data_IF_679805719504
#
_entry.id   IF_679805719504
#
_cell.length_a   1.000
_cell.length_b   1.000
_cell.length_c   1.000
_cell.angle_alpha   90.00
_cell.angle_beta   90.00
_cell.angle_gamma   90.00
#
_symmetry.space_group_name_H-M   'P 1'
#
loop_
_entity.id
_entity.type
_entity.pdbx_description
1 polymer ?
#
# COMPACT_ATOMS: atom_id res chain seq x y z
N UNK A 1 -25.68 3.92 63.55
CA UNK A 1 -26.50 5.57 62.83
C UNK A 1 -27.95 5.19 62.37
N UNK A 2 -29.01 5.72 62.66
CA UNK A 2 -30.20 5.85 62.62
C UNK A 2 -30.27 6.45 61.64
N UNK A 3 -30.34 6.28 60.17
CA UNK A 3 -30.77 6.67 59.19
C UNK A 3 -32.23 6.83 58.67
N UNK A 4 -32.59 8.26 59.15
CA UNK A 4 -33.97 9.19 58.73
C UNK A 4 -34.87 8.77 57.57
N UNK A 5 -35.71 8.40 57.57
CA UNK A 5 -36.72 8.68 56.10
C UNK A 5 -36.27 9.74 55.12
N UNK A 6 -35.82 10.78 54.98
CA UNK A 6 -35.44 12.32 54.26
C UNK A 6 -34.15 11.51 54.16
N UNK A 7 -33.02 11.15 54.85
CA UNK A 7 -31.90 10.81 54.25
C UNK A 7 -31.92 9.20 53.67
N UNK A 8 -33.01 8.45 53.97
CA UNK A 8 -32.68 7.44 52.78
C UNK A 8 -33.36 7.99 51.48
N UNK A 9 -34.40 9.18 50.87
CA UNK A 9 -34.79 9.00 50.04
C UNK A 9 -34.29 10.27 49.37
N UNK A 10 -33.31 11.34 50.09
CA UNK A 10 -32.03 11.75 49.36
C UNK A 10 -31.00 11.07 48.38
N UNK A 11 -30.49 10.05 49.61
CA UNK A 11 -29.50 8.99 49.34
C UNK A 11 -30.11 8.00 47.59
N UNK A 12 -31.27 8.03 47.50
CA UNK A 12 -31.86 6.93 46.46
C UNK A 12 -32.09 7.70 45.62
N UNK A 13 -32.61 9.37 45.45
CA UNK A 13 -32.32 10.38 44.31
C UNK A 13 -31.27 10.42 43.85
N UNK A 14 -30.17 10.74 44.43
CA UNK A 14 -28.75 10.50 44.66
C UNK A 14 -28.25 9.74 43.01
N UNK A 15 -28.45 8.54 43.89
CA UNK A 15 -28.03 7.59 43.00
C UNK A 15 -28.81 7.10 41.31
N UNK A 16 -29.90 7.80 41.51
CA UNK A 16 -30.88 7.88 40.38
C UNK A 16 -30.71 8.74 39.57
N UNK A 17 -30.24 9.74 39.78
CA UNK A 17 -29.14 10.86 39.29
C UNK A 17 -27.89 10.61 38.93
N UNK A 18 -27.43 9.65 38.97
CA UNK A 18 -26.14 9.47 38.74
C UNK A 18 -26.30 8.21 37.76
N UNK A 19 -27.39 7.63 37.78
CA UNK A 19 -27.78 6.49 36.77
C UNK A 19 -28.47 7.20 35.66
N UNK A 20 -28.89 8.50 35.48
CA UNK A 20 -29.57 9.15 34.55
C UNK A 20 -29.16 9.96 33.83
N UNK A 21 -28.01 10.45 34.39
CA UNK A 21 -27.14 10.89 33.39
C UNK A 21 -26.46 10.34 32.11
N UNK A 22 -27.02 11.38 31.16
CA UNK A 22 -26.25 10.37 29.72
C UNK A 22 -24.76 10.29 30.01
N UNK A 23 -24.23 8.64 30.01
CA UNK A 23 -22.95 8.68 29.63
C UNK A 23 -22.72 9.07 28.21
N UNK A 24 -22.57 10.29 28.72
CA UNK A 24 -21.07 11.14 27.33
C UNK A 24 -20.04 10.47 27.25
N UNK A 25 -20.24 9.14 26.48
CA UNK A 25 -18.87 8.57 26.30
C UNK A 25 -18.14 9.56 25.66
N UNK A 26 -17.55 9.85 26.69
CA UNK A 26 -15.79 10.38 26.29
C UNK A 26 -15.87 8.79 25.60
N UNK A 27 -15.60 8.99 23.96
CA UNK A 27 -15.38 7.52 23.23
C UNK A 27 -13.87 7.63 23.77
N UNK A 28 -13.39 6.51 24.24
CA UNK A 28 -12.00 6.56 24.04
C UNK A 28 -11.35 6.15 22.31
N UNK A 29 -11.43 7.55 21.81
CA UNK A 29 -11.27 7.80 20.50
C UNK A 29 -9.52 7.37 20.06
N UNK A 30 -8.66 7.36 21.22
CA UNK A 30 -7.12 7.11 21.02
C UNK A 30 -6.59 5.20 20.68
N UNK A 31 -7.04 4.25 20.68
CA UNK A 31 -6.87 2.93 20.75
C UNK A 31 -7.37 2.25 19.64
N UNK A 32 -8.87 3.12 19.17
CA UNK A 32 -9.32 2.21 17.87
C UNK A 32 -9.25 3.11 16.64
N UNK A 33 -9.16 4.13 16.61
CA UNK A 33 -8.99 4.41 15.72
C UNK A 33 -7.53 4.05 14.81
N UNK A 34 -7.58 3.13 14.48
CA UNK A 34 -6.77 3.23 13.34
C UNK A 34 -6.66 3.16 11.92
N UNK A 35 -5.02 3.96 11.23
CA UNK A 35 -5.50 3.55 9.49
C UNK A 35 -4.69 2.34 9.78
N UNK A 36 -5.10 1.81 8.35
CA UNK A 36 -4.23 0.89 7.39
C UNK A 36 -4.26 1.26 5.95
N UNK A 37 -3.32 1.68 5.30
CA UNK A 37 -2.89 1.86 3.70
C UNK A 37 -2.41 0.68 3.35
N UNK A 38 -2.97 0.13 2.25
CA UNK A 38 -1.91 -0.97 1.58
C UNK A 38 -1.96 0.24 -0.14
N UNK A 39 -0.30 0.11 -0.50
CA UNK A 39 0.30 0.89 -1.32
C UNK A 39 0.84 -0.46 -2.55
N UNK A 40 0.06 -1.31 -3.50
CA UNK A 40 0.23 -1.77 -4.53
C UNK A 40 0.79 -1.09 -5.45
N UNK A 41 2.44 -1.60 -5.47
CA UNK A 41 3.19 -1.26 -7.02
C UNK A 41 2.77 -2.10 -7.67
N UNK A 42 2.61 -2.41 -8.75
CA UNK A 42 2.63 -2.88 -9.81
C UNK A 42 3.40 -3.45 -10.53
N UNK A 43 3.74 -4.88 -10.90
CA UNK A 43 4.80 -4.71 -11.75
C UNK A 43 6.63 -5.35 -11.17
N UNK A 44 6.19 -5.48 -9.90
CA UNK A 44 7.39 -6.08 -9.33
C UNK A 44 8.62 -5.36 -8.99
N UNK A 45 8.68 -4.40 -8.18
CA UNK A 45 9.28 -3.38 -7.12
C UNK A 45 10.80 -4.48 -7.29
N UNK A 46 12.08 -3.77 -7.96
CA UNK A 46 13.12 -4.27 -7.45
C UNK A 46 13.44 -3.37 -6.39
N UNK A 47 13.81 -5.09 -5.62
CA UNK A 47 13.60 -4.46 -4.32
C UNK A 47 15.13 -4.56 -3.85
N UNK A 48 16.11 -4.99 -4.75
CA UNK A 48 17.65 -4.82 -4.41
C UNK A 48 18.34 -3.55 -4.94
N UNK A 49 17.64 -2.82 -5.73
CA UNK A 49 17.81 -1.70 -5.73
C UNK A 49 17.14 -0.23 -4.92
N UNK A 50 15.64 -0.98 -4.23
CA UNK A 50 15.49 0.74 -3.51
C UNK A 50 15.81 0.32 -1.88
N UNK A 51 16.30 -1.32 -1.60
CA UNK A 51 17.38 -1.31 -0.39
C UNK A 51 18.14 -2.36 -1.05
N UNK A 52 19.22 -1.79 -0.55
CA UNK A 52 20.82 -2.25 -1.18
C UNK A 52 20.99 -2.59 -0.04
N UNK A 53 21.58 -4.25 -0.37
CA UNK A 53 22.79 -4.82 0.85
C UNK A 53 23.78 -4.74 0.76
N UNK A 54 24.15 -3.56 1.07
CA UNK A 54 25.45 -2.96 0.86
C UNK A 54 26.49 -4.22 1.50
N UNK A 55 26.21 -4.61 2.37
CA UNK A 55 27.09 -5.57 3.66
C UNK A 55 27.07 -6.87 2.76
N UNK A 56 26.64 -7.44 1.75
CA UNK A 56 26.29 -8.47 0.94
C UNK A 56 27.45 -8.54 -0.15
N UNK A 57 28.68 -9.21 0.09
CA UNK A 57 29.78 -9.11 -0.92
C UNK A 57 29.49 -9.57 -2.27
N UNK A 58 28.33 -10.39 -2.65
CA UNK A 58 28.03 -10.91 -3.72
C UNK A 58 27.06 -10.05 -4.83
N UNK A 59 26.88 -8.56 -3.70
CA UNK A 59 25.92 -7.32 -4.22
C UNK A 59 26.26 -6.34 -5.34
N UNK A 60 27.55 -6.58 -5.37
CA UNK A 60 28.28 -5.69 -6.50
C UNK A 60 28.40 -6.28 -7.98
N UNK A 61 28.55 -7.96 -7.28
CA UNK A 61 29.42 -8.62 -8.69
C UNK A 61 27.93 -8.51 -9.54
N UNK A 62 27.05 -8.89 -8.67
CA UNK A 62 25.54 -9.55 -9.36
C UNK A 62 24.42 -7.80 -9.93
N UNK A 63 25.08 -6.49 -9.44
CA UNK A 63 24.21 -5.29 -9.33
C UNK A 63 25.03 -4.42 -10.67
N UNK A 64 26.54 -4.87 -10.56
CA UNK A 64 27.10 -3.68 -11.40
C UNK A 64 27.28 -2.30 -11.50
N UNK A 65 26.71 -1.54 -12.77
CA UNK A 65 26.42 -0.48 -12.52
C UNK A 65 25.28 0.20 -11.90
N UNK A 66 24.47 -1.24 -11.30
CA UNK A 66 22.75 -0.78 -10.25
C UNK A 66 23.21 -0.55 -9.36
N UNK A 67 24.53 -0.80 -8.83
CA UNK A 67 25.53 -0.68 -7.11
C UNK A 67 25.50 0.19 -6.76
N UNK A 68 25.90 0.92 -7.77
CA UNK A 68 26.70 2.37 -7.77
C UNK A 68 27.33 3.42 -9.38
N UNK A 69 25.84 3.75 -10.62
CA UNK A 69 26.11 4.33 -11.13
C UNK A 69 26.39 5.85 -10.61
N UNK A 70 27.32 6.27 -11.95
CA UNK A 70 27.92 7.92 -12.15
C UNK A 70 26.32 9.02 -12.21
N UNK A 71 26.25 9.69 -11.47
CA UNK A 71 25.07 10.72 -11.52
C UNK A 71 24.13 10.25 -10.99
N UNK A 72 23.94 8.90 -9.65
CA UNK A 72 22.89 8.58 -9.33
C UNK A 72 23.59 9.49 -8.09
N UNK A 73 22.19 9.89 -7.18
CA UNK A 73 21.94 10.51 -5.51
C UNK A 73 23.10 9.11 -4.73
N UNK A 74 23.42 9.49 -4.27
CA UNK A 74 24.18 8.50 -3.14
C UNK A 74 23.11 7.50 -2.55
N UNK A 75 23.17 6.55 -2.08
CA UNK A 75 22.75 5.82 -1.43
C UNK A 75 22.02 6.28 0.11
N UNK A 76 21.48 5.77 0.97
CA UNK A 76 21.56 6.62 2.37
C UNK A 76 21.14 5.58 2.95
N UNK A 77 22.44 5.32 4.08
CA UNK A 77 22.51 4.37 4.87
C UNK A 77 21.92 4.22 5.98
N UNK A 78 21.06 2.81 6.35
CA UNK A 78 19.85 2.84 7.39
C UNK A 78 21.00 1.91 8.24
N UNK A 79 21.71 0.97 8.05
CA UNK A 79 22.82 0.09 9.37
C UNK A 79 23.77 -0.63 7.82
N UNK A 80 24.55 -1.12 8.82
CA UNK A 80 26.10 -1.71 8.22
C UNK A 80 25.91 -2.69 6.81
N UNK A 81 24.47 -3.20 6.81
CA UNK A 81 24.11 -4.48 5.89
C UNK A 81 23.41 -3.73 4.91
N UNK A 82 22.58 -2.49 5.18
CA UNK A 82 21.56 -1.83 4.19
C UNK A 82 21.75 -0.43 3.91
N UNK A 83 21.02 0.05 2.66
CA UNK A 83 21.00 1.65 2.52
C UNK A 83 19.74 1.86 1.34
N UNK A 84 19.03 2.59 1.50
CA UNK A 84 18.05 3.36 0.55
C UNK A 84 18.28 3.46 -0.32
N UNK A 85 17.56 3.24 -1.39
CA UNK A 85 18.03 4.00 -2.97
C UNK A 85 17.88 6.22 -2.41
N UNK A 86 18.84 6.39 -3.08
CA UNK A 86 19.32 8.27 -2.84
C UNK A 86 17.80 8.77 -2.76
N UNK A 87 16.90 8.51 -3.83
CA UNK A 87 15.55 9.08 -4.28
C UNK A 87 14.91 8.98 -3.27
N UNK A 88 14.45 7.71 -2.56
CA UNK A 88 14.35 7.67 -0.81
C UNK A 88 14.29 8.57 0.57
N UNK A 89 14.54 9.82 0.26
CA UNK A 89 14.81 10.73 1.33
C UNK A 89 13.68 11.07 2.65
N UNK A 90 12.64 10.76 1.99
CA UNK A 90 11.66 10.64 3.17
C UNK A 90 11.61 9.75 3.84
N UNK A 91 11.56 8.04 2.99
CA UNK A 91 11.67 7.48 4.01
C UNK A 91 13.11 6.85 4.72
N UNK A 92 14.11 7.37 4.58
CA UNK A 92 15.13 7.52 5.46
C UNK A 92 15.00 8.42 6.68
N UNK A 93 14.36 9.99 6.18
CA UNK A 93 14.11 10.38 7.66
C UNK A 93 13.01 10.02 8.34
N UNK A 94 11.69 9.11 7.87
CA UNK A 94 10.73 8.22 8.96
C UNK A 94 11.79 6.55 9.58
N UNK A 95 12.93 6.58 8.65
CA UNK A 95 13.90 5.19 9.35
C UNK A 95 14.56 5.91 10.27
N UNK A 96 15.21 7.19 10.28
CA UNK A 96 15.96 7.93 11.09
C UNK A 96 14.90 8.41 13.12
N UNK A 97 13.34 8.52 12.53
CA UNK A 97 12.44 8.32 13.58
C UNK A 97 12.18 7.10 13.91
N UNK A 98 12.17 6.34 13.79
CA UNK A 98 11.81 5.00 13.84
C UNK A 98 9.91 4.12 13.67
N UNK A 99 9.56 5.21 12.55
CA UNK A 99 8.55 4.72 11.68
C UNK A 99 8.65 4.83 10.09
N UNK A 100 9.86 4.14 10.10
CA UNK A 100 9.83 2.78 8.71
C UNK A 100 10.30 1.80 9.13
N UNK A 101 10.08 0.90 8.92
CA UNK A 101 10.29 -0.75 9.09
C UNK A 101 10.05 -1.43 7.82
N UNK A 102 11.71 -1.60 6.63
CA UNK A 102 11.72 -2.38 5.42
C UNK A 102 12.09 -3.78 6.25
N UNK A 103 11.23 -4.94 5.01
CA UNK A 103 11.03 -5.96 5.57
C UNK A 103 11.85 -6.81 3.93
N UNK A 104 13.11 -7.54 4.26
CA UNK A 104 13.47 -8.29 3.21
C UNK A 104 12.99 -9.86 3.51
N UNK A 105 13.23 -10.05 1.55
CA UNK A 105 13.13 -11.25 1.30
C UNK A 105 11.02 -11.86 1.45
N UNK A 106 10.88 -10.89 0.98
CA UNK A 106 9.00 -10.81 1.21
C UNK A 106 8.69 -11.64 -0.36
N UNK A 107 8.03 -12.63 -0.05
CA UNK A 107 6.88 -13.07 -1.27
C UNK A 107 5.65 -13.41 -1.28
N UNK A 108 4.49 -13.38 -1.47
CA UNK A 108 3.08 -13.43 -1.45
C UNK A 108 3.60 -15.13 -1.44
N UNK A 109 2.24 -16.39 -1.31
CA UNK A 109 2.82 -17.47 -1.88
C UNK A 109 2.47 -18.00 -3.05
N UNK A 110 3.16 -17.09 -4.16
CA UNK A 110 2.73 -17.24 -5.12
C UNK A 110 4.13 -17.66 -6.26
N UNK A 111 4.90 -18.45 -6.64
CA UNK A 111 6.11 -18.95 -7.49
C UNK A 111 6.24 -19.14 -8.51
N UNK A 112 5.27 -18.83 -9.71
CA UNK A 112 5.40 -18.88 -10.96
C UNK A 112 5.55 -17.54 -11.29
N UNK A 113 5.18 -16.88 -12.48
CA UNK A 113 5.78 -15.25 -13.27
C UNK A 113 4.48 -15.30 -13.93
N UNK A 114 3.56 -14.87 -13.81
CA UNK A 114 2.53 -14.54 -14.44
C UNK A 114 1.85 -13.18 -13.60
N UNK A 115 2.00 -11.99 -14.01
CA UNK A 115 1.21 -11.15 -13.42
C UNK A 115 0.18 -10.95 -12.68
N UNK A 116 -0.57 -11.55 -13.55
CA UNK A 116 -1.73 -11.36 -13.69
C UNK A 116 -2.20 -12.48 -12.72
N UNK A 117 -1.30 -13.80 -12.15
CA UNK A 117 -1.86 -14.22 -10.96
C UNK A 117 -1.27 -13.91 -9.79
N UNK A 118 -0.09 -13.51 -9.67
CA UNK A 118 0.67 -12.45 -9.11
C UNK A 118 -0.08 -11.42 -8.29
N UNK A 119 -0.48 -10.67 -9.12
CA UNK A 119 -1.42 -9.59 -8.78
C UNK A 119 -2.44 -10.37 -7.81
N UNK A 120 -3.78 -11.22 -8.24
CA UNK A 120 -4.83 -11.74 -7.48
C UNK A 120 -4.13 -12.54 -6.32
N UNK A 121 -2.76 -12.73 -6.42
CA UNK A 121 -2.30 -13.59 -4.75
C UNK A 121 -2.40 -12.25 -3.99
N UNK A 122 -1.74 -11.34 -4.64
CA UNK A 122 -1.42 -10.15 -2.88
C UNK A 122 -2.79 -9.61 -3.42
N UNK A 123 -3.71 -9.40 -3.84
CA UNK A 123 -5.18 -8.56 -3.75
C UNK A 123 -5.79 -9.75 -3.12
N UNK A 124 -5.95 -11.31 -3.39
CA UNK A 124 -7.09 -11.68 -2.75
C UNK A 124 -6.34 -12.28 -1.40
N UNK A 125 -4.88 -12.42 -1.15
CA UNK A 125 -4.86 -13.19 0.33
C UNK A 125 -4.30 -14.63 -0.07
N UNK A 126 -4.53 -15.61 -1.33
CA UNK A 126 -4.61 -17.16 -0.95
C UNK A 126 -3.77 -17.46 -1.91
N UNK A 127 -3.65 -18.43 -1.96
CA UNK A 127 -2.36 -19.21 -2.58
C UNK A 127 -2.80 -19.75 -4.19
N UNK A 128 -4.33 -19.34 -4.65
CA UNK A 128 -5.00 -19.74 -5.87
C UNK A 128 -5.20 -18.66 -6.54
N UNK A 129 -5.75 -18.26 -7.46
CA UNK A 129 -5.80 -17.69 -8.65
C UNK A 129 -7.67 -18.12 -8.90
N UNK A 130 -8.19 -16.70 -9.07
CA UNK A 130 -9.74 -16.94 -9.39
C UNK A 130 -10.56 -16.55 -7.92
N UNK A 131 -9.71 -15.75 -6.79
CA UNK A 131 -10.85 -15.50 -5.80
C UNK A 131 -11.44 -14.57 -6.38
N UNK A 132 -13.10 -14.79 -5.97
CA UNK A 132 -14.10 -13.28 -5.95
C UNK A 132 -14.05 -11.87 -5.35
N UNK A 133 -13.07 -12.19 -4.13
CA UNK A 133 -13.04 -11.00 -3.09
C UNK A 133 -11.76 -10.76 -2.55
N UNK A 134 -11.70 -9.59 -2.48
CA UNK A 134 -10.28 -8.89 -1.68
C UNK A 134 -9.83 -9.32 -0.04
N UNK A 135 -8.56 -9.67 0.19
CA UNK A 135 -8.06 -9.44 1.56
C UNK A 135 -8.79 -7.97 2.82
N UNK A 136 -8.32 -6.84 2.38
CA UNK A 136 -8.86 -5.52 2.33
C UNK A 136 -10.31 -5.60 2.58
N UNK A 137 -11.15 -6.05 1.53
CA UNK A 137 -12.61 -6.16 2.29
C UNK A 137 -13.16 -6.95 3.30
N UNK A 138 -12.55 -8.20 3.23
CA UNK A 138 -12.86 -8.72 4.32
C UNK A 138 -12.24 -8.22 5.50
N UNK A 139 -11.33 -8.00 5.56
CA UNK A 139 -10.77 -6.72 7.03
C UNK A 139 -11.74 -5.68 7.36
N UNK A 140 -12.13 -5.03 6.04
CA UNK A 140 -13.34 -3.87 6.38
C UNK A 140 -14.82 -4.71 7.32
N UNK A 141 -15.06 -5.38 6.54
CA UNK A 141 -16.35 -6.46 7.14
C UNK A 141 -16.12 -7.15 8.68
N UNK A 142 -14.27 -7.14 9.01
CA UNK A 142 -14.22 -7.48 10.25
C UNK A 142 -14.49 -6.79 11.20
N UNK A 143 -13.96 -5.30 10.70
CA UNK A 143 -13.89 -4.02 12.09
C UNK A 143 -15.55 -3.64 11.99
N UNK A 144 -15.68 -3.29 13.58
CA UNK A 144 -16.73 -2.34 13.98
C UNK A 144 -16.66 -1.28 12.91
N UNK A 145 -18.05 -0.85 12.35
CA UNK A 145 -18.35 0.42 11.23
C UNK A 145 -17.52 0.23 10.34
N UNK A 146 -16.65 -0.66 10.54
CA UNK A 146 -15.34 -0.60 9.22
C UNK A 146 -15.88 0.21 8.03
N UNK A 147 -15.14 0.49 7.34
CA UNK A 147 -15.10 1.47 5.80
C UNK A 147 -14.00 1.93 5.33
N UNK A 148 -14.20 1.09 4.19
CA UNK A 148 -13.01 1.37 2.89
C UNK A 148 -12.81 2.25 1.78
N UNK A 149 -11.75 2.75 1.37
CA UNK A 149 -11.49 3.62 0.13
C UNK A 149 -10.25 3.36 -0.42
N UNK A 150 -11.03 3.11 -1.73
CA UNK A 150 -10.02 2.93 -3.21
C UNK A 150 -9.78 3.89 -4.00
N UNK A 151 -8.36 4.33 -4.10
CA UNK A 151 -8.43 5.66 -5.05
C UNK A 151 -7.57 4.98 -6.17
N UNK A 152 -8.44 4.44 -7.13
CA UNK A 152 -8.72 4.12 -8.25
C UNK A 152 -9.99 4.57 -9.29
N UNK A 153 -9.69 4.24 -10.17
CA UNK A 153 -10.71 4.54 -11.92
C UNK A 153 -11.90 3.14 -11.40
N UNK A 154 -11.09 2.37 -11.11
CA UNK A 154 -12.13 0.54 -10.91
C UNK A 154 -11.92 -0.34 -9.66
N UNK A 155 -12.51 -0.37 -9.20
CA UNK A 155 -12.95 -0.95 -7.88
C UNK A 155 -11.38 -2.59 -8.11
N UNK A 156 -10.43 -2.20 -7.08
CA UNK A 156 -9.52 -3.55 -7.39
C UNK A 156 -9.78 -5.07 -6.67
N UNK A 157 -9.09 -6.05 -7.17
CA UNK A 157 -9.66 -7.08 -6.34
C UNK A 157 -9.24 -6.84 -4.91
N UNK A 158 -8.50 -6.31 -4.21
CA UNK A 158 -8.11 -6.71 -2.91
C UNK A 158 -9.61 -5.92 -2.28
N UNK A 159 -9.95 -5.05 -2.75
CA UNK A 159 -11.33 -4.04 -1.93
C UNK A 159 -12.47 -4.83 -2.19
N UNK A 160 -12.60 -5.30 -3.58
CA UNK A 160 -14.07 -5.92 -3.71
C UNK A 160 -14.76 -6.64 -2.96
N UNK A 161 -15.71 -6.77 -2.33
CA UNK A 161 -16.65 -7.78 -1.77
C UNK A 161 -17.53 -7.19 -0.78
N UNK A 162 -18.63 -7.74 -0.21
CA UNK A 162 -20.22 -7.33 0.31
C UNK A 162 -19.55 -6.01 1.35
N UNK A 163 -18.19 -5.66 2.36
CA UNK A 163 -17.83 -4.92 2.77
C UNK A 163 -17.96 -3.12 2.44
N UNK A 164 -18.36 -2.27 2.85
CA UNK A 164 -18.92 -0.98 2.37
C UNK A 164 -17.26 -0.40 1.87
N UNK A 165 -17.47 -0.22 0.60
CA UNK A 165 -15.77 0.37 0.28
C UNK A 165 -16.27 1.49 -0.54
N UNK A 166 -15.20 2.70 -0.99
CA UNK A 166 -15.84 3.55 -1.87
C UNK A 166 -14.64 3.52 -2.86
N UNK A 167 -14.90 4.09 -3.79
CA UNK A 167 -14.17 4.16 -4.46
C UNK A 167 -13.97 5.66 -5.56
N UNK A 168 -12.80 6.45 -5.43
CA UNK A 168 -12.65 7.36 -6.16
C UNK A 168 -11.31 7.67 -6.73
N UNK A 169 -11.75 8.64 -7.92
CA UNK A 169 -11.07 8.89 -8.59
C UNK A 169 -11.12 10.21 -8.80
N UNK A 170 -10.13 11.03 -9.43
CA UNK A 170 -10.10 12.62 -10.03
C UNK A 170 -11.22 12.33 -11.02
N UNK A 171 -12.29 13.28 -11.30
CA UNK A 171 -13.08 13.85 -12.58
C UNK A 171 -11.91 13.77 -13.20
N UNK A 172 -12.45 12.72 -14.31
CA UNK A 172 -11.39 13.10 -15.72
C UNK A 172 -11.81 14.20 -16.33
N UNK A 173 -10.33 14.83 -16.63
CA UNK A 173 -10.42 16.12 -17.25
C UNK A 173 -10.89 16.24 -18.71
N UNK A 174 -11.98 17.08 -18.81
CA UNK A 174 -12.65 17.11 -20.21
C UNK A 174 -11.65 16.72 -21.25
N UNK A 175 -10.85 16.32 -21.56
CA UNK A 175 -9.59 15.90 -22.54
C UNK A 175 -10.01 14.66 -23.02
N UNK A 176 -10.79 14.91 -24.31
CA UNK A 176 -10.56 14.27 -25.30
C UNK A 176 -9.80 14.23 -26.05
N UNK A 177 -9.25 12.88 -26.58
CA UNK A 177 -7.78 13.45 -27.65
C UNK A 177 -8.63 13.71 -28.95
N UNK A 178 -7.89 14.76 -29.42
CA UNK A 178 -7.88 15.58 -30.71
C UNK A 178 -8.01 14.37 -31.78
N UNK A 179 -7.29 13.42 -31.66
CA UNK A 179 -7.30 12.70 -33.16
C UNK A 179 -8.04 11.60 -32.94
N UNK A 180 -8.51 11.00 -31.54
CA UNK A 180 -9.23 10.19 -31.13
C UNK A 180 -10.56 10.37 -31.32
N UNK A 181 -10.91 12.05 -30.63
CA UNK A 181 -12.55 12.07 -30.94
C UNK A 181 -12.53 12.61 -32.47
N UNK A 182 -11.97 12.95 -33.04
CA UNK A 182 -11.68 12.98 -34.80
C UNK A 182 -11.92 11.73 -35.32
N UNK A 183 -11.69 10.63 -35.01
CA UNK A 183 -11.78 9.04 -35.66
C UNK A 183 -13.35 8.66 -35.05
N UNK A 184 -13.43 8.81 -33.71
CA UNK A 184 -14.50 8.71 -32.68
C UNK A 184 -15.73 9.57 -33.94
N UNK A 185 -15.76 10.93 -34.59
CA UNK A 185 -16.49 11.63 -35.18
C UNK A 185 -17.02 10.69 -36.48
N UNK A 186 -15.89 10.55 -37.09
CA UNK A 186 -16.04 9.71 -38.37
C UNK A 186 -16.61 8.33 -38.16
N UNK A 187 -16.56 7.60 -37.31
CA UNK A 187 -16.92 6.50 -36.89
C UNK A 187 -18.36 5.99 -36.67
N UNK A 188 -18.75 7.03 -35.65
CA UNK A 188 -20.29 7.57 -35.37
C UNK A 188 -21.25 8.35 -36.87
N UNK A 189 -20.47 9.14 -37.54
CA UNK A 189 -20.94 9.80 -38.47
C UNK A 189 -22.33 9.39 -39.23
N UNK A 190 -22.25 7.77 -39.23
CA UNK A 190 -23.29 6.94 -39.93
C UNK A 190 -24.40 6.39 -39.16
N UNK A 191 -24.10 6.51 -37.72
CA UNK A 191 -25.32 5.87 -36.77
C UNK A 191 -26.08 6.90 -36.94
N UNK A 192 -27.40 7.09 -36.84
CA UNK A 192 -28.68 7.71 -36.83
C UNK A 192 -29.03 8.04 -35.44
N UNK A 193 -28.38 7.15 -34.38
CA UNK A 193 -28.96 7.80 -32.70
C UNK A 193 -27.59 8.29 -32.10
N UNK A 194 -26.56 8.48 -32.54
CA UNK A 194 -25.44 8.58 -31.95
C UNK A 194 -24.55 9.93 -32.17
N UNK A 195 -25.32 9.81 -34.01
CA UNK A 195 -24.64 10.72 -34.54
C UNK A 195 -24.66 12.40 -34.12
N UNK A 196 -26.30 12.93 -33.80
CA UNK A 196 -26.72 13.79 -33.35
C UNK A 196 -26.14 14.64 -31.65
N UNK A 197 -25.30 13.52 -31.19
CA UNK A 197 -25.25 13.69 -30.06
C UNK A 197 -24.01 13.73 -29.37
N UNK A 198 -23.07 13.63 -30.57
CA UNK A 198 -21.50 13.46 -31.02
C UNK A 198 -21.38 14.81 -31.83
N UNK A 199 -21.95 15.20 -32.79
CA UNK A 199 -22.34 16.90 -33.39
C UNK A 199 -22.44 17.66 -31.90
N UNK A 200 -23.49 17.75 -31.38
CA UNK A 200 -23.57 18.85 -30.05
C UNK A 200 -22.73 18.92 -29.20
N UNK A 201 -21.58 17.92 -28.91
CA UNK A 201 -20.37 17.80 -28.13
C UNK A 201 -18.73 19.03 -28.73
N UNK A 202 -19.23 18.88 -29.97
CA UNK A 202 -18.02 19.22 -30.83
C UNK A 202 -17.91 20.25 -30.66
N UNK A 203 -19.39 21.54 -30.41
CA UNK A 203 -19.45 23.01 -30.05
C UNK A 203 -19.06 23.39 -29.10
N UNK A 204 -18.63 22.27 -28.14
CA UNK A 204 -18.28 22.60 -26.58
C UNK A 204 -16.85 22.96 -26.38
N UNK A 205 -16.12 22.05 -27.47
CA UNK A 205 -14.94 21.75 -26.91
C UNK A 205 -13.92 22.25 -27.71
N UNK A 206 -14.08 23.40 -28.79
CA UNK A 206 -13.23 24.59 -29.34
C UNK A 206 -13.13 25.64 -28.62
N UNK A 207 -13.13 25.66 -27.53
CA UNK A 207 -12.61 26.37 -26.49
C UNK A 207 -11.54 26.23 -25.40
N UNK A 208 -10.79 25.05 -25.62
CA UNK A 208 -10.06 24.55 -24.43
C UNK A 208 -8.79 24.28 -24.85
N UNK A 209 -7.78 25.03 -24.79
CA UNK A 209 -6.56 24.80 -25.80
C UNK A 209 -5.27 23.74 -24.77
N UNK A 210 -4.98 22.58 -25.43
CA UNK A 210 -4.25 21.55 -24.96
C UNK A 210 -3.38 21.91 -24.41
N UNK A 211 -3.46 20.90 -23.12
CA UNK A 211 -2.03 20.66 -22.33
C UNK A 211 -1.82 19.00 -22.51
N UNK A 212 -0.61 18.96 -22.31
CA UNK A 212 -0.31 17.38 -23.07
C UNK A 212 -0.49 16.67 -21.67
N UNK A 213 -1.10 14.98 -21.72
CA UNK A 213 -1.14 14.11 -20.89
C UNK A 213 -2.61 13.40 -20.50
N UNK A 214 -2.82 12.83 -21.02
CA UNK A 214 -3.85 11.42 -20.50
C UNK A 214 -3.28 10.44 -19.87
N UNK A 215 -2.71 10.89 -18.67
CA UNK A 215 -2.44 9.61 -17.93
C UNK A 215 -2.96 10.00 -16.42
N UNK A 216 -3.38 8.66 -16.05
CA UNK A 216 -4.41 8.83 -14.91
C UNK A 216 -3.22 9.05 -13.23
N UNK A 217 -3.77 9.34 -12.42
CA UNK A 217 -3.05 9.81 -11.19
C UNK A 217 -1.81 9.38 -10.75
N UNK A 218 -1.27 10.27 -10.73
CA UNK A 218 0.62 10.26 -10.23
C UNK A 218 0.11 9.57 -8.96
N UNK A 219 1.19 9.09 -8.44
CA UNK A 219 1.31 8.28 -6.97
C UNK A 219 0.97 9.62 -5.85
N UNK A 220 1.78 10.45 -6.14
CA UNK A 220 1.87 11.49 -5.00
C UNK A 220 0.11 11.65 -5.12
N UNK A 221 -0.37 12.48 -5.98
CA UNK A 221 -1.65 12.69 -5.76
C UNK A 221 -2.58 12.28 -5.46
N UNK A 222 -2.29 10.38 -5.64
CA UNK A 222 -3.30 9.63 -5.17
C UNK A 222 -2.97 9.15 -3.62
N UNK A 223 -1.81 9.21 -3.66
CA UNK A 223 -1.67 9.00 -1.73
C UNK A 223 -2.08 10.35 -0.94
N UNK A 224 -1.87 11.83 -1.92
CA UNK A 224 -2.45 12.90 -0.77
C UNK A 224 -4.06 12.91 -0.76
N UNK A 225 -5.15 12.22 -2.05
CA UNK A 225 -6.49 12.13 -1.85
C UNK A 225 -6.49 10.74 -0.73
N UNK A 226 -5.89 9.66 -0.58
CA UNK A 226 -5.75 8.45 0.45
C UNK A 226 -6.22 9.06 1.59
N UNK A 227 -5.15 10.66 1.64
CA UNK A 227 -4.98 10.94 2.98
C UNK A 227 -5.75 11.64 3.33
N UNK A 228 -6.74 12.89 2.78
CA UNK A 228 -7.76 13.56 2.72
C UNK A 228 -8.90 12.74 3.06
N UNK A 229 -8.89 11.70 2.74
CA UNK A 229 -10.63 10.61 3.00
C UNK A 229 -9.90 10.01 4.52
N UNK A 230 -8.90 9.67 4.35
CA UNK A 230 -8.10 8.76 6.15
C UNK A 230 -8.17 9.69 6.95
N UNK A 231 -7.69 10.87 6.99
CA UNK A 231 -7.65 11.81 8.02
C UNK A 231 -9.10 12.42 8.65
N UNK A 232 -9.61 12.37 7.82
CA UNK A 232 -11.29 12.51 7.95
C UNK A 232 -11.77 11.60 10.14
N UNK A 233 -12.17 12.21 11.04
CA UNK A 233 -12.80 11.68 12.11
C UNK A 233 -13.59 10.64 11.83
N UNK A 234 -14.67 10.66 11.01
CA UNK A 234 -15.87 9.52 10.57
C UNK A 234 -15.40 9.44 8.90
N UNK A 235 -14.01 9.22 8.23
CA UNK A 235 -13.40 8.48 7.44
C UNK A 235 -13.24 6.98 7.36
N UNK A 236 -12.53 6.57 6.07
CA UNK A 236 -12.37 4.94 6.18
C UNK A 236 -11.63 4.85 7.04
N UNK A 237 -11.20 3.49 7.44
CA UNK A 237 -10.00 3.38 8.25
C UNK A 237 -9.01 2.33 7.60
N UNK A 238 -9.74 1.92 6.51
CA UNK A 238 -9.17 0.71 5.22
C UNK A 238 -8.81 1.54 3.80
N UNK A 239 -7.28 1.49 3.61
CA UNK A 239 -7.13 2.34 2.51
C UNK A 239 -6.40 1.53 1.30
N UNK A 240 -6.61 1.67 0.34
CA UNK A 240 -6.20 1.04 -0.97
C UNK A 240 -5.69 2.24 -1.89
N UNK A 241 -4.51 1.97 -2.59
CA UNK A 241 -3.50 3.02 -3.37
C UNK A 241 -2.87 2.12 -4.50
N UNK A 242 -3.03 2.13 -5.64
CA UNK A 242 -2.33 1.50 -6.31
C UNK A 242 -1.18 2.31 -7.36
N UNK A 243 -0.16 2.07 -7.49
CA UNK A 243 0.90 2.81 -9.18
C UNK A 243 1.06 1.39 -9.97
N UNK A 244 1.60 2.02 -11.47
CA UNK A 244 2.32 1.05 -12.19
C UNK A 244 3.06 1.34 -12.98
N UNK A 245 3.83 0.70 -13.91
CA UNK A 245 5.07 0.86 -14.42
C UNK A 245 6.26 0.99 -13.59
N UNK A 246 6.24 -0.06 -12.64
CA UNK A 246 7.31 -1.06 -12.16
C UNK A 246 7.83 -2.57 -12.75
N UNK A 247 7.53 -2.55 -14.14
CA UNK A 247 7.68 -3.42 -14.69
C UNK A 247 9.00 -3.33 -15.62
N UNK A 248 10.14 -3.05 -15.29
CA UNK A 248 11.21 -3.21 -15.53
C UNK A 248 11.90 -3.85 -16.42
N UNK A 249 12.15 -4.03 -17.45
CA UNK A 249 13.11 -5.04 -18.30
C UNK A 249 14.06 -4.84 -18.95
N UNK A 250 14.54 -3.44 -19.34
CA UNK A 250 14.97 -2.73 -20.01
C UNK A 250 15.75 -1.38 -19.48
N UNK A 251 16.85 -0.75 -19.83
CA UNK A 251 16.96 0.96 -19.50
C UNK A 251 16.23 1.31 -18.11
N UNK A 252 16.21 -0.07 -17.03
CA UNK A 252 15.73 0.47 -15.95
C UNK A 252 15.98 1.75 -14.83
N UNK A 253 17.20 2.17 -15.06
CA UNK A 253 17.64 2.86 -13.86
C UNK A 253 17.14 4.10 -13.95
N UNK A 254 16.72 4.86 -15.12
CA UNK A 254 16.51 6.08 -15.20
C UNK A 254 14.81 5.73 -14.78
N UNK A 255 14.30 4.80 -15.47
CA UNK A 255 12.67 4.71 -14.67
C UNK A 255 12.80 4.48 -13.04
N UNK A 256 13.66 3.29 -12.34
CA UNK A 256 13.37 3.65 -11.11
C UNK A 256 13.60 5.07 -10.34
N UNK A 257 14.70 5.67 -10.62
CA UNK A 257 15.19 6.88 -10.16
C UNK A 257 14.16 7.65 -10.24
N UNK A 258 13.14 7.86 -11.23
CA UNK A 258 11.41 8.86 -11.16
C UNK A 258 10.45 8.15 -10.75
N UNK A 259 10.41 7.02 -10.50
CA UNK A 259 9.28 5.63 -9.59
C UNK A 259 9.92 5.91 -8.32
N UNK A 260 10.78 6.03 -7.78
CA UNK A 260 11.15 5.84 -6.48
C UNK A 260 10.98 7.03 -5.96
N UNK A 261 11.55 8.23 -6.91
CA UNK A 261 10.99 9.82 -6.08
C UNK A 261 10.02 9.87 -5.75
N UNK A 262 9.11 9.53 -7.18
CA UNK A 262 7.22 9.18 -7.19
C UNK A 262 6.79 8.83 -5.80
N UNK A 263 7.35 7.53 -5.37
CA UNK A 263 7.27 6.45 -3.90
C UNK A 263 7.43 7.85 -2.67
N UNK A 264 8.61 8.64 -2.62
CA UNK A 264 9.09 8.78 -1.88
C UNK A 264 7.81 10.83 -1.48
N UNK A 265 7.53 11.02 -2.47
CA UNK A 265 6.98 12.51 -2.83
C UNK A 265 5.52 11.97 -2.27
N UNK A 266 4.97 10.65 -2.45
CA UNK A 266 3.68 10.21 -2.15
C UNK A 266 3.79 9.61 -0.75
N UNK A 267 4.88 9.04 -0.15
CA UNK A 267 4.38 8.66 0.94
C UNK A 267 4.50 10.07 2.15
N UNK A 268 5.38 11.03 1.63
CA UNK A 268 5.84 12.36 2.43
C UNK A 268 4.33 12.98 2.21
N UNK A 269 3.68 12.90 0.84
CA UNK A 269 2.36 14.07 0.78
C UNK A 269 0.84 13.31 1.44
N UNK A 270 0.96 11.96 1.75
CA UNK A 270 0.58 11.45 2.64
C UNK A 270 0.29 11.60 3.97
N UNK A 271 1.81 11.48 4.38
CA UNK A 271 1.74 11.87 5.64
C UNK A 271 1.71 13.27 6.27
N UNK A 272 1.81 13.98 5.30
CA UNK A 272 1.66 15.55 5.43
C UNK A 272 0.31 15.80 5.44
N UNK A 273 -0.31 15.04 4.61
CA UNK A 273 -2.03 15.22 4.79
C UNK A 273 -2.81 14.46 5.75
N UNK A 274 -2.07 13.76 6.48
CA UNK A 274 -2.75 12.44 7.51
C UNK A 274 -2.00 13.30 9.05
N UNK A 275 -1.33 14.08 9.37
CA UNK A 275 -0.36 14.13 10.40
C UNK A 275 -1.30 14.01 12.22
N UNK A 276 -3.20 14.36 11.79
CA UNK A 276 -3.72 14.03 13.08
C UNK A 276 -3.96 12.93 13.23
N UNK A 277 -3.63 11.84 12.23
CA UNK A 277 -3.93 10.50 12.49
C UNK A 277 -2.50 9.48 12.07
N UNK A 278 -1.40 10.28 11.82
CA UNK A 278 -0.39 9.94 11.29
C UNK A 278 0.24 8.61 12.49
N UNK A 279 0.09 9.36 14.49
CA UNK A 279 0.38 8.28 15.18
C UNK A 279 -0.34 6.44 15.23
N UNK A 280 -1.14 6.82 14.74
CA UNK A 280 -2.14 5.59 14.79
C UNK A 280 -2.64 4.69 13.23
N UNK A 281 -0.96 5.75 12.13
CA UNK A 281 -1.69 5.11 10.87
C UNK A 281 -0.47 3.78 10.66
N UNK A 282 -0.20 2.99 9.77
CA UNK A 282 0.49 1.88 9.34
C UNK A 282 0.10 2.38 7.86
N UNK A 283 1.30 2.34 6.81
CA UNK A 283 1.07 2.10 5.16
C UNK A 283 2.34 0.96 4.83
N UNK A 284 1.69 0.31 4.23
CA UNK A 284 2.43 -0.89 3.64
C UNK A 284 2.25 -1.08 2.56
N UNK A 285 3.61 -0.83 1.63
CA UNK A 285 3.90 -0.67 -0.12
C UNK A 285 5.12 -1.94 -0.08
N UNK A 286 4.08 -2.64 -0.97
CA UNK A 286 4.47 -3.70 -1.51
C UNK A 286 3.75 -4.20 -3.08
N UNK A 287 4.85 -5.20 -3.25
CA UNK A 287 4.78 -5.62 -5.17
C UNK A 287 4.34 -6.86 -4.84
N UNK A 288 3.92 -7.46 -6.24
CA UNK A 288 3.70 -8.74 -6.37
C UNK A 288 4.82 -9.70 -6.38
N UNK A 289 5.46 -9.54 -6.40
CA UNK A 289 6.99 -10.36 -6.85
C UNK A 289 8.35 -9.38 -6.82
N UNK A 290 9.32 -10.43 -6.60
CA UNK A 290 10.71 -9.58 -6.53
C UNK A 290 11.18 -9.81 -7.96
N UNK A 291 12.93 -9.29 -8.37
CA UNK A 291 13.36 -8.85 -9.50
C UNK A 291 14.47 -10.31 -9.05
N UNK A 292 15.30 -10.13 -10.55
CA UNK A 292 16.14 -11.07 -10.84
C UNK A 292 17.48 -9.86 -9.99
N UNK A 293 18.10 -11.67 -9.25
CA UNK A 293 19.40 -10.61 -8.30
C UNK A 293 20.10 -9.96 -9.12
N UNK A 294 20.69 -10.76 -10.86
CA UNK A 294 21.35 -10.09 -11.74
C UNK A 294 20.59 -8.89 -12.30
N UNK A 295 21.41 -8.01 -12.80
CA UNK A 295 21.29 -7.34 -14.42
C UNK A 295 20.87 -8.60 -15.19
N UNK A 296 20.03 -8.05 -16.20
CA UNK A 296 20.02 -8.87 -17.56
C UNK A 296 20.48 -8.28 -18.56
N UNK A 297 21.01 -8.59 -19.97
CA UNK A 297 21.21 -8.57 -20.55
C UNK A 297 20.93 -6.80 -21.41
N UNK A 298 19.66 -6.22 -21.50
CA UNK A 298 18.82 -5.60 -21.46
C UNK A 298 19.34 -4.13 -20.95
N UNK A 299 19.97 -4.14 -19.62
CA UNK A 299 20.01 -3.09 -18.78
C UNK A 299 18.84 -3.28 -17.79
N UNK A 300 18.30 -3.93 -17.30
CA UNK A 300 17.02 -4.01 -16.38
C UNK A 300 17.16 -5.24 -15.37
N UNK A 301 15.75 -5.82 -14.97
CA UNK A 301 16.03 -7.46 -14.38
C UNK A 301 14.91 -7.65 -15.01
N UNK A 302 14.56 -9.37 -14.66
CA UNK A 302 13.28 -10.19 -15.35
C UNK A 302 12.73 -10.03 -13.77
N UNK A 303 11.28 -10.99 -13.98
CA UNK A 303 10.73 -11.31 -12.93
C UNK A 303 11.59 -12.41 -11.39
N UNK A 304 11.35 -12.44 -10.52
CA UNK A 304 11.62 -12.88 -9.53
C UNK A 304 11.12 -13.50 -8.63
N UNK A 305 11.70 -13.74 -7.40
CA UNK A 305 10.39 -14.08 -5.82
C UNK A 305 10.94 -13.53 -4.99
N UNK A 306 11.76 -13.38 -4.70
CA UNK A 306 12.18 -12.75 -3.15
C UNK A 306 11.98 -10.68 -3.18
N UNK A 307 11.32 -10.23 -2.58
CA UNK A 307 11.27 -8.56 -2.78
C UNK A 307 11.59 -8.12 -1.39
N UNK A 308 11.16 -6.52 -1.70
CA UNK A 308 11.12 -6.01 -0.02
C UNK A 308 9.74 -5.54 -0.15
N UNK A 309 9.00 -5.32 1.33
CA UNK A 309 8.22 -4.54 1.51
C UNK A 309 8.35 -3.51 2.45
N UNK A 310 7.46 -2.08 2.13
CA UNK A 310 8.07 -1.13 3.82
C UNK A 310 6.69 -1.17 4.19
N UNK A 311 6.85 -1.17 5.42
CA UNK A 311 5.91 0.14 6.54
C UNK A 311 6.60 0.83 7.09
N UNK A 312 5.62 2.12 6.92
CA UNK A 312 5.90 3.46 7.10
C UNK A 312 4.36 3.64 8.09
N UNK A 313 5.28 4.68 9.17
CA UNK A 313 3.76 4.88 9.71
C UNK A 313 3.92 5.36 11.78
N UNK A 314 3.50 6.12 12.29
CA UNK A 314 3.76 6.61 13.56
C UNK A 314 3.28 5.83 14.48
N UNK A 315 2.35 4.35 13.78
CA UNK A 315 1.83 3.21 14.75
C UNK A 315 3.45 2.18 14.84
N UNK A 316 3.87 2.09 13.36
CA UNK A 316 4.98 1.17 12.84
C UNK A 316 6.44 1.56 14.32
N UNK A 317 6.80 0.12 14.58
CA UNK A 317 7.95 -0.49 15.28
C UNK A 317 9.02 -0.47 13.70
N UNK A 318 9.62 1.04 13.71
CA UNK A 318 10.82 1.14 13.04
C UNK A 318 12.27 1.07 13.47
N UNK A 319 13.18 2.03 12.09
CA UNK A 319 14.49 2.02 12.77
C UNK A 319 15.23 0.80 12.39
N UNK A 320 15.16 -0.29 12.09
CA UNK A 320 15.53 -1.36 11.70
C UNK A 320 15.08 -1.72 10.78
N UNK A 321 15.46 -3.16 10.12
CA UNK A 321 15.24 -3.83 8.97
C UNK A 321 14.78 -4.91 9.66
N UNK A 322 13.63 -5.80 9.00
CA UNK A 322 13.26 -6.89 9.44
C UNK A 322 13.18 -7.96 8.33
N UNK A 323 12.53 -9.14 8.79
CA UNK A 323 12.59 -10.41 8.07
C UNK A 323 14.36 -11.15 7.97
N UNK A 324 14.48 -12.36 7.43
CA UNK A 324 15.88 -13.16 7.29
C UNK A 324 15.87 -12.84 6.38
N UNK A 325 17.70 -12.21 6.37
CA UNK A 325 18.36 -12.02 4.70
C UNK A 325 18.94 -13.35 4.37
N UNK A 326 18.81 -13.70 3.43
CA UNK A 326 18.92 -15.26 2.76
C UNK A 326 20.78 -15.04 2.64
N UNK A 327 21.08 -13.94 1.55
CA UNK A 327 22.26 -13.82 1.17
C UNK A 327 22.09 -13.78 -0.31
N UNK A 328 23.11 -13.20 -1.09
CA UNK A 328 23.06 -12.98 -2.30
C UNK A 328 24.39 -14.17 -2.86
N UNK A 329 25.06 -14.94 -2.24
CA UNK A 329 25.81 -16.25 -2.93
C UNK A 329 25.05 -16.78 -4.30
N UNK A 330 25.55 -17.43 -5.00
CA UNK A 330 24.86 -18.19 -5.71
C UNK A 330 24.32 -19.46 -4.92
N UNK A 331 24.80 -19.98 -4.05
CA UNK A 331 23.69 -21.04 -3.31
C UNK A 331 22.77 -20.77 -2.47
N UNK A 332 22.57 -19.40 -2.10
CA UNK A 332 21.27 -18.71 -1.18
C UNK A 332 20.46 -18.27 -2.13
N UNK A 333 20.54 -18.17 -3.25
CA UNK A 333 19.60 -17.79 -4.92
C UNK A 333 18.84 -18.28 -5.08
N UNK A 334 17.30 -18.25 -4.49
CA UNK A 334 16.70 -19.31 -5.64
C UNK A 334 16.88 -19.81 -7.20
N UNK A 335 17.13 -21.10 -7.08
CA UNK A 335 17.64 -21.31 -8.47
C UNK A 335 18.80 -20.77 -8.74
N UNK A 336 19.21 -20.13 -7.96
CA UNK A 336 20.75 -19.22 -8.21
C UNK A 336 20.73 -18.44 -8.89
N UNK A 337 18.90 -17.34 -9.16
CA UNK A 337 19.00 -16.58 -9.86
C UNK A 337 18.31 -15.14 -9.38
N UNK A 338 17.21 -15.97 -8.80
CA UNK A 338 16.24 -14.79 -7.87
C UNK A 338 17.13 -14.73 -6.27
N UNK A 339 16.29 -13.68 -5.61
CA UNK A 339 16.13 -13.25 -3.95
C UNK A 339 15.61 -14.57 -3.33
N UNK A 340 15.96 -15.23 -2.48
CA UNK A 340 15.42 -16.41 -2.10
C UNK A 340 14.35 -16.33 -1.05
N UNK A 341 12.92 -16.14 -0.83
CA UNK A 341 12.19 -15.84 0.06
C UNK A 341 11.73 -16.55 0.73
N UNK A 342 12.34 -15.38 2.37
CA UNK A 342 12.18 -16.08 3.40
C UNK A 342 10.86 -15.76 4.50
N UNK A 343 10.36 -14.88 3.83
CA UNK A 343 9.19 -14.63 4.60
C UNK A 343 7.78 -14.07 3.54
N UNK A 344 7.05 -15.05 3.96
CA UNK A 344 5.33 -14.48 3.71
C UNK A 344 4.73 -13.60 3.42
N UNK A 345 4.72 -12.88 2.51
CA UNK A 345 3.46 -11.28 2.70
C UNK A 345 2.59 -11.49 3.50
N UNK A 346 1.98 -13.12 4.30
CA UNK A 346 0.14 -13.02 4.37
C UNK A 346 0.86 -12.83 6.16
N UNK A 347 2.04 -13.38 6.55
CA UNK A 347 2.81 -13.39 8.00
C UNK A 347 2.93 -11.85 8.37
N UNK A 348 3.43 -11.35 7.43
CA UNK A 348 3.48 -9.80 7.28
C UNK A 348 1.87 -8.75 7.94
N UNK A 349 1.25 -9.18 6.85
CA UNK A 349 0.29 -8.47 7.22
C UNK A 349 -0.91 -8.78 8.13
N UNK A 350 -0.72 -10.82 8.48
CA UNK A 350 -1.55 -10.81 10.03
C UNK A 350 -0.71 -10.19 10.91
N UNK A 351 0.81 -10.22 10.93
CA UNK A 351 1.20 -9.23 12.02
C UNK A 351 0.87 -7.58 12.26
N UNK A 352 0.56 -7.00 11.74
CA UNK A 352 0.16 -5.66 11.15
C UNK A 352 -1.40 -6.16 11.50
N UNK A 353 -1.90 -6.40 11.08
CA UNK A 353 -3.95 -6.91 11.02
C UNK A 353 -4.12 -6.91 12.90
N UNK A 354 -3.56 -8.18 12.94
CA UNK A 354 -3.35 -8.61 14.63
C UNK A 354 -2.81 -7.73 15.50
N UNK A 355 -1.73 -6.62 15.43
CA UNK A 355 -1.38 -5.78 16.49
C UNK A 355 -1.96 -4.67 16.24
N UNK A 356 -2.15 -3.90 14.96
CA UNK A 356 -2.45 -2.82 14.40
C UNK A 356 -4.23 -2.62 14.76
N UNK A 357 -5.12 -3.53 13.98
CA UNK A 357 -6.18 -3.22 14.05
C UNK A 357 -7.17 -4.33 15.00
N UNK A 358 -6.23 -5.08 15.96
CA UNK A 358 -6.72 -5.70 16.68
C UNK A 358 -7.38 -7.23 16.15
N UNK A 359 -7.34 -7.47 14.97
CA UNK A 359 -7.80 -8.87 14.70
C UNK A 359 -7.18 -9.55 15.01
N UNK A 360 -8.24 -10.65 15.94
CA UNK A 360 -8.20 -12.03 16.14
C UNK A 360 -7.47 -12.60 15.55
N UNK A 361 -6.81 -13.86 15.62
CA UNK A 361 -5.96 -14.77 15.28
C UNK A 361 -7.05 -15.76 14.45
N UNK A 362 -7.49 -16.38 14.58
CA UNK A 362 -8.91 -16.91 13.82
C UNK A 362 -10.04 -16.75 12.85
N UNK A 363 -10.04 -15.20 13.07
CA UNK A 363 -10.40 -14.63 11.65
C UNK A 363 -9.59 -14.06 10.58
N UNK A 364 -8.34 -13.78 10.86
CA UNK A 364 -7.27 -13.58 10.28
C UNK A 364 -6.91 -14.87 9.18
N UNK A 365 -6.61 -16.07 10.28
CA UNK A 365 -6.61 -17.46 9.17
C UNK A 365 -7.56 -17.93 8.16
N UNK A 366 -8.87 -17.74 9.06
CA UNK A 366 -10.06 -18.34 8.65
C UNK A 366 -10.99 -17.42 7.33
N UNK A 367 -10.88 -16.09 7.80
CA UNK A 367 -11.75 -15.20 7.03
C UNK A 367 -10.58 -14.58 6.13
N UNK A 368 -9.67 -13.43 6.62
CA UNK A 368 -9.34 -12.59 5.93
C UNK A 368 -7.71 -13.21 4.78
N UNK A 369 -7.45 -14.44 5.13
CA UNK A 369 -6.36 -14.94 4.35
C UNK A 369 -6.38 -16.50 4.41
N UNK A 370 -7.59 -17.06 4.11
CA UNK A 370 -7.94 -18.43 4.16
C UNK A 370 -6.62 -19.52 3.25
N UNK A 371 -6.85 -20.54 3.83
CA UNK A 371 -5.70 -21.21 3.37
C UNK A 371 -4.35 -20.90 3.99
N UNK A 372 -3.75 -19.94 4.87
CA UNK A 372 -2.74 -19.70 5.33
C UNK A 372 -2.72 -20.14 6.70
N UNK A 373 -3.60 -20.94 7.93
CA UNK A 373 -3.64 -21.25 8.65
C UNK A 373 -2.07 -21.46 9.44
N UNK A 374 -1.31 -22.19 8.43
CA UNK A 374 0.31 -22.15 9.15
C UNK A 374 1.42 -21.56 8.90
N UNK A 375 0.33 -20.17 8.46
CA UNK A 375 1.88 -19.27 8.51
C UNK A 375 1.33 -18.39 9.36
N UNK A 376 2.38 -18.29 10.13
CA UNK A 376 2.11 -17.41 11.79
C UNK A 376 2.70 -15.52 11.57
N UNK A 377 1.74 -15.37 12.04
CA UNK A 377 1.63 -14.01 12.22
C UNK A 377 3.31 -13.39 12.52
N UNK A 378 3.71 -12.51 11.53
CA UNK A 378 5.25 -11.52 11.97
C UNK A 378 4.99 -10.43 13.06
N UNK A 379 5.82 -10.55 14.60
CA UNK A 379 5.85 -9.60 15.58
C UNK A 379 6.57 -8.64 15.44
N UNK A 380 6.58 -7.77 16.40
CA UNK A 380 7.52 -6.19 16.96
C UNK A 380 7.15 -5.52 15.57
N UNK A 381 5.98 -5.73 14.54
CA UNK A 381 5.71 -4.52 13.43
C UNK A 381 5.46 -3.22 13.72
N UNK A 382 4.50 -3.09 14.82
CA UNK A 382 3.86 -2.27 15.70
C UNK A 382 4.15 -1.66 17.04
N UNK A 383 4.70 -0.82 17.53
CA UNK A 383 4.50 -0.13 18.59
C UNK A 383 3.78 -0.59 19.63
N UNK A 384 3.73 -1.13 20.98
CA UNK A 384 2.88 -1.16 21.99
C UNK A 384 2.60 0.18 21.99
N UNK A 385 1.21 0.29 22.43
CA UNK A 385 0.51 1.50 22.39
C UNK A 385 0.76 1.96 24.07
#
# INVERSE_FOLDING_TARGET
MRINRRGFLGWSASALAMAALPKFALAATSAEDTRFLLVLLRGGLDGLHALQPVGDPAFPALRGAFAASPGQVAARPLNADFALHGKLGFLATLYGRGQLLPVVAVAPPYRQRSHFEAQDCVENGTTGGGGTTGWLNRCVAALPGGRGVSISAVMPLAMRGPAPVETWSPPLGNRIDPILWQQLQVLYAADPVLAPTFAAIDVDMAGMRASPGGAGLRLPQAMAAAARFMADPHGPRIGFVEDTGWDTHSGQLAVLDRKLAELDAGLQAFHDGAQPVWPRTVVAIVTEFGRTAAINGTGGTDHGTGGVAFLAGGAVAGGRVGGDWPGLARAQLNEGRDLRATTDLRALFKGVLASHLGLAPDVLARQIFPDSAAVAPMSGLVRAG
#
